data_IF_221307238585
#
_entry.id   IF_221307238585
#
_cell.length_a   1.000
_cell.length_b   1.000
_cell.length_c   1.000
_cell.angle_alpha   90.00
_cell.angle_beta   90.00
_cell.angle_gamma   90.00
#
_symmetry.space_group_name_H-M   'P 1'
#
loop_
_entity.id
_entity.type
_entity.pdbx_description
1 polymer ?
#
# COMPACT_ATOMS: atom_id res chain seq x y z
N UNK A 1 -7.63 1.50 -22.08
CA UNK A 1 -9.15 2.03 -23.22
C UNK A 1 -9.04 3.32 -23.11
N UNK A 2 -8.95 3.92 -22.42
CA UNK A 2 -9.27 5.64 -22.04
C UNK A 2 -8.15 6.12 -22.91
N UNK A 3 -6.87 5.42 -22.99
CA UNK A 3 -5.37 6.15 -23.35
C UNK A 3 -5.31 5.97 -24.59
N UNK A 4 -5.98 5.42 -25.07
CA UNK A 4 -6.10 4.81 -26.59
C UNK A 4 -6.46 5.68 -27.93
N UNK A 5 -7.60 5.95 -26.90
CA UNK A 5 -8.50 6.94 -27.67
C UNK A 5 -8.35 8.58 -27.91
N UNK A 6 -7.12 8.67 -26.73
CA UNK A 6 -7.08 10.18 -26.52
C UNK A 6 -5.03 10.43 -26.67
N UNK A 7 -4.64 9.62 -27.72
CA UNK A 7 -3.33 9.00 -28.53
C UNK A 7 -3.18 10.33 -29.45
N UNK A 8 -4.19 11.25 -29.74
CA UNK A 8 -3.65 12.22 -30.96
C UNK A 8 -4.06 13.39 -30.10
N UNK A 9 -3.04 14.26 -31.09
CA UNK A 9 -2.74 16.20 -30.14
C UNK A 9 -4.07 16.82 -30.38
N UNK A 10 -4.70 17.20 -29.11
CA UNK A 10 -3.88 17.47 -28.42
C UNK A 10 -4.65 17.05 -26.37
N UNK A 11 -4.60 15.65 -27.42
CA UNK A 11 -4.90 15.11 -25.82
C UNK A 11 -4.56 14.38 -25.09
N UNK A 12 -3.34 14.63 -24.92
CA UNK A 12 -2.45 14.75 -23.52
C UNK A 12 -2.76 15.49 -22.07
N UNK A 13 -3.29 16.52 -22.21
CA UNK A 13 -3.36 17.32 -21.69
C UNK A 13 -4.90 17.04 -20.98
N UNK A 14 -5.56 16.18 -22.01
CA UNK A 14 -6.96 16.20 -21.33
C UNK A 14 -6.53 14.07 -20.33
N UNK A 15 -5.58 13.37 -20.70
CA UNK A 15 -5.01 12.64 -20.42
C UNK A 15 -4.43 13.11 -18.44
N UNK A 16 -4.06 14.34 -18.46
CA UNK A 16 -3.43 14.73 -17.32
C UNK A 16 -5.21 15.41 -16.51
N UNK A 17 -5.49 16.31 -17.24
CA UNK A 17 -6.92 16.71 -16.69
C UNK A 17 -7.64 15.38 -16.14
N UNK A 18 -7.64 14.34 -16.75
CA UNK A 18 -8.49 13.03 -16.17
C UNK A 18 -7.95 13.48 -14.86
N UNK A 19 -6.84 12.87 -14.15
CA UNK A 19 -6.48 12.67 -13.14
C UNK A 19 -7.45 13.84 -12.52
N UNK A 20 -7.83 15.10 -12.19
CA UNK A 20 -8.68 15.76 -11.57
C UNK A 20 -10.12 15.31 -11.20
N UNK A 21 -10.67 14.14 -12.36
CA UNK A 21 -11.65 13.81 -11.79
C UNK A 21 -11.47 12.76 -10.46
N UNK A 22 -10.63 11.99 -10.10
CA UNK A 22 -10.53 11.13 -8.91
C UNK A 22 -9.87 12.01 -7.55
N UNK A 23 -9.96 12.89 -8.08
CA UNK A 23 -9.11 13.85 -7.00
C UNK A 23 -10.56 14.73 -6.30
N UNK A 24 -11.13 15.07 -7.40
CA UNK A 24 -12.73 15.50 -7.09
C UNK A 24 -13.67 14.80 -6.62
N UNK A 25 -13.46 13.53 -6.74
CA UNK A 25 -14.45 12.67 -5.96
C UNK A 25 -13.94 12.26 -4.81
N UNK A 26 -12.33 12.01 -4.47
CA UNK A 26 -11.87 12.00 -2.91
C UNK A 26 -11.98 12.80 -2.24
N UNK A 27 -12.11 14.12 -2.69
CA UNK A 27 -12.41 15.26 -2.07
C UNK A 27 -13.96 15.63 -1.56
N UNK A 28 -15.11 14.83 -2.36
CA UNK A 28 -16.49 15.02 -1.74
C UNK A 28 -17.18 13.77 -1.21
N UNK A 29 -15.64 12.84 -1.41
CA UNK A 29 -15.93 11.19 -0.45
C UNK A 29 -15.59 11.60 0.95
N UNK A 30 -14.55 12.20 1.08
CA UNK A 30 -13.92 12.97 2.31
C UNK A 30 -14.58 12.97 3.30
N UNK A 31 -15.69 13.71 3.53
CA UNK A 31 -16.66 14.19 4.79
C UNK A 31 -17.44 13.23 4.95
N UNK A 32 -17.96 11.71 4.02
CA UNK A 32 -18.79 11.13 4.18
C UNK A 32 -18.07 9.91 5.08
N UNK A 33 -16.38 10.04 5.05
CA UNK A 33 -15.34 9.11 5.70
C UNK A 33 -15.05 8.91 7.20
N UNK A 34 -15.70 8.00 8.12
CA UNK A 34 -15.28 8.22 9.17
C UNK A 34 -14.04 8.74 9.58
N UNK A 35 -13.76 9.15 10.94
CA UNK A 35 -11.94 9.19 10.83
C UNK A 35 -11.58 8.06 11.89
N UNK A 36 -10.23 7.85 11.66
CA UNK A 36 -9.76 6.55 12.63
C UNK A 36 -10.03 6.42 13.53
N UNK A 37 -11.05 5.23 13.90
CA UNK A 37 -11.15 5.11 15.42
C UNK A 37 -10.12 4.85 16.27
N UNK A 38 -8.68 4.60 16.10
CA UNK A 38 -7.43 4.67 16.92
C UNK A 38 -7.04 5.75 16.77
N UNK A 39 -7.32 6.49 15.57
CA UNK A 39 -6.75 7.91 15.68
C UNK A 39 -7.59 9.02 17.05
N UNK A 40 -8.92 8.53 17.10
CA UNK A 40 -9.80 8.88 18.01
C UNK A 40 -9.27 8.84 19.50
N UNK A 41 -9.08 7.42 19.66
CA UNK A 41 -8.28 6.91 20.86
C UNK A 41 -7.20 7.65 21.18
N UNK A 42 -6.35 7.64 20.53
CA UNK A 42 -5.32 8.70 20.43
C UNK A 42 -5.02 9.77 20.86
N UNK A 43 -6.29 10.65 21.14
CA UNK A 43 -6.71 11.71 21.21
C UNK A 43 -7.76 12.07 22.65
N UNK A 44 -7.91 10.88 23.42
CA UNK A 44 -8.81 11.02 24.10
C UNK A 44 -9.86 11.06 24.18
N UNK A 45 -10.60 10.96 22.95
CA UNK A 45 -11.99 11.01 22.46
C UNK A 45 -12.63 10.03 22.80
N UNK A 46 -12.70 9.21 23.61
CA UNK A 46 -13.85 7.92 23.35
C UNK A 46 -15.03 7.49 23.08
N UNK A 47 -15.79 8.75 23.31
CA UNK A 47 -17.25 8.57 22.85
C UNK A 47 -17.39 8.47 21.27
N UNK A 48 -16.33 9.62 20.82
CA UNK A 48 -16.39 9.89 19.01
C UNK A 48 -15.73 8.29 18.65
N UNK A 49 -14.64 7.82 19.18
CA UNK A 49 -14.38 6.28 18.11
C UNK A 49 -15.15 5.26 18.76
N UNK A 50 -16.44 5.66 19.58
CA UNK A 50 -17.11 4.25 19.33
C UNK A 50 -17.59 4.42 18.58
N UNK A 51 -18.66 5.82 18.57
CA UNK A 51 -19.62 6.18 17.07
C UNK A 51 -18.95 5.92 16.04
N UNK A 52 -17.70 6.29 15.43
CA UNK A 52 -17.06 6.02 14.45
C UNK A 52 -16.88 4.64 14.33
N UNK A 53 -16.07 3.79 15.24
CA UNK A 53 -16.58 2.32 15.02
C UNK A 53 -17.72 2.01 14.81
N UNK A 54 -18.85 2.16 15.17
CA UNK A 54 -20.27 1.55 15.40
C UNK A 54 -20.41 2.12 13.90
N UNK A 55 -20.36 3.32 13.13
CA UNK A 55 -20.50 3.58 12.01
C UNK A 55 -19.69 2.45 10.95
N UNK A 56 -18.42 2.28 11.54
CA UNK A 56 -17.80 1.28 10.77
C UNK A 56 -18.05 -0.72 10.43
N UNK A 57 -18.17 -0.90 11.42
CA UNK A 57 -18.53 -2.08 11.98
C UNK A 57 -20.27 -2.11 11.86
N UNK A 58 -21.28 -1.73 11.13
CA UNK A 58 -22.75 -1.73 11.03
C UNK A 58 -23.33 -2.16 12.08
N UNK A 59 -23.29 -2.37 13.15
CA UNK A 59 -24.24 -2.67 14.11
C UNK A 59 -23.94 -4.32 15.10
N UNK A 60 -22.30 -4.53 14.74
CA UNK A 60 -22.05 -5.51 15.61
C UNK A 60 -21.46 -5.18 17.02
N UNK A 61 -21.65 -6.19 17.79
CA UNK A 61 -20.68 -6.02 19.32
C UNK A 61 -19.65 -5.55 19.04
N UNK A 62 -18.96 -3.86 19.31
CA UNK A 62 -17.59 -3.76 19.00
C UNK A 62 -17.11 -3.25 20.49
N UNK A 63 -17.65 -4.04 21.56
CA UNK A 63 -17.31 -3.62 23.16
C UNK A 63 -16.03 -4.35 23.07
N UNK A 64 -15.74 -5.57 22.39
CA UNK A 64 -14.47 -6.46 22.35
C UNK A 64 -13.65 -5.55 21.26
N UNK A 65 -13.72 -5.48 20.49
CA UNK A 65 -12.59 -4.02 19.84
C UNK A 65 -12.15 -3.13 20.22
N UNK A 66 -13.13 -2.15 20.87
CA UNK A 66 -13.25 -0.75 21.09
C UNK A 66 -12.36 -1.17 22.37
N UNK A 67 -12.79 -2.20 23.71
CA UNK A 67 -11.35 -2.52 24.40
C UNK A 67 -10.02 -2.87 24.13
N UNK A 68 -9.90 -3.70 22.95
CA UNK A 68 -8.46 -4.24 22.16
C UNK A 68 -7.53 -2.73 21.56
N UNK A 69 -8.73 -1.87 21.06
CA UNK A 69 -7.99 -0.81 20.98
C UNK A 69 -7.84 0.11 21.70
N UNK A 70 -8.10 0.45 22.70
CA UNK A 70 -8.07 1.72 24.31
C UNK A 70 -7.09 0.96 25.06
N UNK A 71 -7.11 -0.64 25.03
CA UNK A 71 -6.04 -1.36 26.25
C UNK A 71 -4.97 -1.15 25.33
N UNK A 72 -4.91 -1.53 23.75
CA UNK A 72 -3.36 -1.70 23.27
C UNK A 72 -2.99 -0.27 23.10
N UNK A 73 -3.35 1.02 23.69
CA UNK A 73 -3.16 2.17 23.55
C UNK A 73 -2.67 2.72 25.44
N UNK A 74 -3.43 2.89 25.94
CA UNK A 74 -3.19 2.30 27.59
C UNK A 74 -1.57 1.60 27.53
N UNK A 75 -1.65 0.09 27.09
CA UNK A 75 -0.45 -0.64 27.33
C UNK A 75 0.11 0.11 26.75
N UNK A 76 0.99 1.04 25.51
CA UNK A 76 1.57 1.53 24.96
C UNK A 76 2.45 2.95 25.57
N UNK A 77 1.08 3.30 26.07
CA UNK A 77 1.35 4.73 27.37
C UNK A 77 2.32 4.82 28.53
N UNK A 78 1.97 3.66 29.07
CA UNK A 78 2.62 2.68 30.39
C UNK A 78 3.71 2.20 29.75
N UNK A 79 4.06 1.60 28.42
CA UNK A 79 5.47 1.17 27.84
C UNK A 79 6.22 1.87 27.49
N UNK A 80 5.60 3.20 27.31
CA UNK A 80 6.39 4.23 27.49
C UNK A 80 7.47 4.86 28.76
N UNK A 81 6.40 5.18 29.83
CA UNK A 81 7.07 5.37 30.89
C UNK A 81 8.17 4.20 31.99
N UNK A 82 7.66 2.50 31.67
CA UNK A 82 8.27 1.39 32.60
C UNK A 82 9.18 0.57 31.59
N UNK A 83 9.42 0.85 30.51
CA UNK A 83 10.30 -0.19 29.65
C UNK A 83 10.37 0.83 27.93
N UNK A 84 12.17 0.67 27.89
CA UNK A 84 12.56 0.66 26.42
C UNK A 84 12.62 -1.15 25.83
N UNK A 85 11.16 -1.71 25.88
CA UNK A 85 11.37 -3.08 25.16
C UNK A 85 10.04 -3.94 24.88
N UNK A 86 9.97 -3.32 23.41
CA UNK A 86 9.60 -4.55 22.55
C UNK A 86 8.37 -4.65 22.87
N UNK A 87 7.24 -4.22 22.34
CA UNK A 87 6.13 -4.38 21.06
C UNK A 87 4.70 -3.50 21.31
N UNK A 88 5.41 -2.22 20.47
CA UNK A 88 4.17 -1.05 19.97
C UNK A 88 4.37 -1.09 19.09
N UNK A 89 4.16 -2.09 17.53
CA UNK A 89 3.78 -1.01 16.28
C UNK A 89 1.84 -0.81 16.28
N UNK A 90 2.11 0.77 16.72
CA UNK A 90 0.78 1.51 16.22
C UNK A 90 1.36 2.50 17.96
N UNK A 91 1.31 3.82 16.98
CA UNK A 91 1.12 5.28 17.39
C UNK A 91 2.11 5.34 18.92
N UNK A 92 3.16 5.48 18.65
CA UNK A 92 4.27 5.90 19.41
C UNK A 92 4.34 7.64 18.62
N UNK A 93 4.24 8.33 20.30
CA UNK A 93 4.34 9.66 20.02
C UNK A 93 5.55 10.10 18.69
N UNK A 94 4.95 11.04 17.85
CA UNK A 94 6.07 11.34 16.91
C UNK A 94 7.12 11.59 16.98
N UNK A 95 8.23 10.02 17.19
CA UNK A 95 9.44 10.27 17.05
C UNK A 95 9.69 10.60 16.23
N UNK A 96 10.96 11.33 16.37
CA UNK A 96 12.29 11.69 15.32
C UNK A 96 12.92 11.08 14.38
N UNK A 97 13.02 10.81 13.20
CA UNK A 97 14.03 9.70 12.38
C UNK A 97 14.88 9.42 12.85
N UNK A 98 15.48 10.63 13.86
CA UNK A 98 17.10 10.11 15.08
C UNK A 98 16.74 9.10 15.74
N UNK A 99 15.78 9.14 16.24
CA UNK A 99 15.62 8.25 17.53
C UNK A 99 15.19 6.68 16.94
N UNK A 100 14.29 7.13 15.73
CA UNK A 100 13.94 5.59 15.42
C UNK A 100 15.18 4.79 15.00
N UNK A 101 16.50 5.48 14.44
CA UNK A 101 17.64 5.38 14.43
C UNK A 101 18.46 4.60 15.26
N UNK A 102 18.18 5.06 16.52
CA UNK A 102 19.23 5.00 17.90
C UNK A 102 18.52 3.57 18.40
N UNK A 103 17.10 3.05 18.68
CA UNK A 103 16.73 2.58 19.44
C UNK A 103 16.93 0.84 18.67
N UNK A 104 17.19 0.11 18.74
CA UNK A 104 18.10 -1.27 18.00
C UNK A 104 16.71 -1.70 17.35
N UNK A 105 15.49 -1.98 17.86
CA UNK A 105 14.54 -2.58 17.49
C UNK A 105 13.63 -2.05 16.43
N UNK A 106 13.43 -1.11 16.67
CA UNK A 106 13.10 0.02 15.21
C UNK A 106 13.78 0.30 14.05
N UNK A 107 15.53 -0.08 14.34
CA UNK A 107 16.17 0.36 13.60
C UNK A 107 16.08 -1.13 12.52
N UNK A 108 15.69 -2.53 13.13
CA UNK A 108 15.72 -3.40 12.45
C UNK A 108 14.51 -3.70 11.98
N UNK A 109 13.40 -3.18 12.01
CA UNK A 109 12.19 -2.78 11.68
C UNK A 109 12.33 -2.39 10.57
N UNK A 110 12.74 -0.72 10.32
CA UNK A 110 13.31 -0.05 9.00
C UNK A 110 14.38 -0.75 8.13
N UNK A 111 15.31 -1.10 8.22
CA UNK A 111 16.07 -2.01 7.20
C UNK A 111 15.44 -2.79 7.03
N UNK A 112 14.51 -3.93 7.60
CA UNK A 112 13.60 -4.72 6.86
C UNK A 112 12.13 -3.71 5.94
N UNK A 113 11.99 -2.68 6.49
CA UNK A 113 10.91 -1.76 5.20
C UNK A 113 11.93 -0.86 4.23
N UNK A 114 13.13 -0.43 4.50
CA UNK A 114 13.76 -0.39 3.39
C UNK A 114 14.67 -1.00 2.26
N UNK A 115 14.91 -2.30 3.15
CA UNK A 115 15.34 -3.48 2.44
C UNK A 115 14.13 -4.18 1.29
N UNK A 116 13.02 -4.31 1.63
CA UNK A 116 11.95 -4.49 0.63
C UNK A 116 11.66 -3.60 -0.47
N UNK A 117 11.28 -2.11 0.05
CA UNK A 117 11.14 -1.35 -0.84
C UNK A 117 12.30 -1.10 -1.95
N UNK A 118 13.73 -1.53 -1.64
CA UNK A 118 15.00 -1.48 -2.17
C UNK A 118 14.84 -2.48 -3.20
N UNK A 119 14.25 -4.06 -3.09
CA UNK A 119 14.53 -5.20 -3.54
C UNK A 119 13.23 -4.81 -4.56
N UNK A 120 12.25 -4.16 -4.57
CA UNK A 120 10.96 -4.15 -5.05
C UNK A 120 11.28 -2.83 -6.54
N UNK A 121 11.88 -1.88 -6.07
CA UNK A 121 12.30 -0.94 -6.87
C UNK A 121 13.91 -1.68 -8.40
N UNK A 122 14.63 -2.67 -7.04
CA UNK A 122 15.73 -2.99 -7.91
C UNK A 122 15.69 -4.19 -8.72
N UNK A 123 14.37 -4.80 -8.76
CA UNK A 123 13.44 -5.98 -9.88
C UNK A 123 13.42 -5.43 -10.88
N UNK A 124 13.49 -4.48 -11.12
CA UNK A 124 13.29 -3.55 -12.50
C UNK A 124 11.80 -3.34 -13.19
N UNK A 125 11.03 -3.11 -12.81
CA UNK A 125 9.55 -3.37 -12.95
C UNK A 125 9.26 -1.81 -13.68
N UNK A 126 9.80 -0.80 -13.35
CA UNK A 126 9.48 0.44 -13.74
C UNK A 126 10.42 0.23 -15.04
N UNK A 127 11.20 0.19 -15.62
CA UNK A 127 11.95 -0.40 -16.47
C UNK A 127 11.38 -0.79 -17.59
N UNK A 128 10.89 -1.89 -16.98
CA UNK A 128 9.85 -3.13 -18.01
C UNK A 128 8.68 -2.44 -18.07
N UNK A 129 7.63 -1.40 -17.48
CA UNK A 129 6.70 -0.87 -17.53
C UNK A 129 6.73 0.33 -18.64
N UNK A 130 8.16 0.99 -18.64
CA UNK A 130 8.42 2.36 -19.32
C UNK A 130 8.90 1.82 -20.90
N UNK A 131 9.51 0.99 -21.05
CA UNK A 131 10.23 0.47 -22.19
C UNK A 131 9.60 -1.09 -23.00
N UNK A 132 8.66 -1.48 -22.19
CA UNK A 132 8.02 -2.45 -22.71
C UNK A 132 6.94 -2.67 -23.99
N UNK A 133 6.64 -1.52 -24.17
CA UNK A 133 6.25 -0.86 -25.43
C UNK A 133 6.81 -0.47 -26.44
N UNK A 134 7.89 0.05 -25.92
CA UNK A 134 9.15 0.11 -27.03
C UNK A 134 9.89 -1.26 -27.73
N UNK A 135 9.80 -2.28 -26.24
CA UNK A 135 10.27 -3.29 -26.76
C UNK A 135 9.44 -4.24 -27.67
N UNK A 136 8.06 -3.70 -27.52
CA UNK A 136 6.74 -4.80 -28.85
C UNK A 136 6.56 -3.99 -29.70
N UNK A 137 7.21 -2.73 -29.65
CA UNK A 137 6.96 -2.27 -31.04
C UNK A 137 7.71 -2.80 -32.20
N UNK A 138 9.37 -3.13 -31.58
CA UNK A 138 10.14 -3.73 -32.37
C UNK A 138 9.98 -5.41 -32.78
N UNK A 139 9.09 -5.66 -32.10
CA UNK A 139 8.77 -7.47 -32.35
C UNK A 139 7.30 -7.24 -32.79
N UNK A 140 6.25 -6.38 -32.64
CA UNK A 140 5.17 -6.67 -33.40
C UNK A 140 4.93 -5.39 -34.01
N UNK A 141 5.21 -4.39 -34.77
CA UNK A 141 5.18 -3.24 -35.32
C UNK A 141 3.65 -2.58 -34.65
N UNK A 142 3.03 -2.43 -35.41
CA UNK A 142 2.02 -1.42 -34.90
C UNK A 142 0.65 -2.15 -34.02
N UNK A 143 0.74 -3.49 -33.71
CA UNK A 143 -0.17 -4.51 -32.91
C UNK A 143 0.08 -4.68 -31.29
N UNK A 144 1.53 -3.50 -31.31
CA UNK A 144 2.38 -3.41 -29.84
C UNK A 144 1.35 -2.86 -28.70
N UNK A 145 0.32 -1.57 -29.27
CA UNK A 145 -0.96 -1.14 -28.68
C UNK A 145 -1.44 -2.22 -27.88
N UNK A 146 -1.69 -3.25 -28.45
CA UNK A 146 -2.68 -4.87 -27.78
C UNK A 146 -2.03 -5.28 -26.74
N UNK A 147 -0.55 -5.94 -26.89
CA UNK A 147 0.72 -5.75 -26.17
C UNK A 147 0.84 -5.61 -24.81
N UNK A 148 0.66 -4.25 -24.74
CA UNK A 148 0.78 -3.20 -23.82
C UNK A 148 -0.69 -3.36 -22.42
N UNK A 149 -1.51 -3.17 -23.42
CA UNK A 149 -3.13 -3.42 -22.66
C UNK A 149 -2.98 -4.63 -22.28
N UNK A 150 -2.63 -6.19 -22.88
CA UNK A 150 -2.25 -7.57 -22.55
C UNK A 150 -1.79 -7.38 -20.64
N UNK A 151 -0.25 -6.40 -21.17
CA UNK A 151 0.12 -6.86 -19.53
C UNK A 151 -0.14 -5.47 -18.69
N UNK A 152 -1.06 -4.99 -18.89
CA UNK A 152 -1.55 -4.17 -18.02
C UNK A 152 -3.00 -5.07 -17.33
N UNK A 153 -3.45 -5.87 -18.20
CA UNK A 153 -4.90 -6.99 -17.80
C UNK A 153 -3.79 -7.94 -17.08
N UNK A 154 -3.19 -8.62 -17.36
CA UNK A 154 -2.09 -9.42 -16.06
C UNK A 154 -1.79 -8.75 -14.96
N UNK A 155 -1.40 -7.91 -14.77
CA UNK A 155 -1.43 -7.20 -13.54
C UNK A 155 -2.27 -6.93 -12.93
N UNK A 156 -3.83 -6.92 -13.34
CA UNK A 156 -4.78 -6.56 -12.54
C UNK A 156 -4.86 -7.77 -12.14
N UNK A 157 -5.17 -8.27 -13.09
CA UNK A 157 -5.69 -10.11 -12.34
C UNK A 157 -4.41 -11.17 -11.30
N UNK A 158 -2.95 -10.20 -11.70
CA UNK A 158 -2.16 -11.20 -10.73
C UNK A 158 -2.18 -10.17 -9.07
N UNK A 159 -2.66 -9.14 -9.58
CA UNK A 159 -2.76 -8.68 -8.08
C UNK A 159 -4.41 -8.96 -7.37
N UNK A 160 -4.80 -9.13 -8.24
CA UNK A 160 -6.28 -9.70 -7.47
C UNK A 160 -5.81 -11.07 -6.55
N UNK A 161 -5.23 -11.72 -7.64
CA UNK A 161 -5.22 -13.28 -7.10
C UNK A 161 -3.97 -13.13 -5.67
N UNK A 162 -2.80 -12.19 -5.60
CA UNK A 162 -2.17 -11.59 -4.92
C UNK A 162 -2.90 -11.29 -3.98
N UNK A 163 -3.64 -10.36 -3.81
CA UNK A 163 -4.67 -9.92 -2.51
C UNK A 163 -5.63 -11.11 -1.94
N UNK A 164 -5.61 -12.02 -3.09
CA UNK A 164 -6.59 -13.16 -2.14
C UNK A 164 -5.46 -14.02 -1.90
N UNK A 165 -4.58 -14.34 -2.19
CA UNK A 165 -3.52 -15.24 -1.63
C UNK A 165 -3.06 -15.06 -0.39
N UNK A 166 -2.65 -13.14 0.06
CA UNK A 166 -1.60 -12.76 0.58
C UNK A 166 -2.64 -13.56 2.55
N UNK A 167 -3.89 -13.44 2.07
CA UNK A 167 -4.36 -13.42 3.22
C UNK A 167 -4.93 -15.12 4.00
N UNK A 168 -4.63 -16.06 2.22
CA UNK A 168 -4.54 -17.54 2.88
C UNK A 168 -2.61 -17.97 3.70
N UNK A 169 -1.89 -17.57 2.46
CA UNK A 169 -0.64 -18.01 2.75
C UNK A 169 0.26 -17.43 3.60
N UNK A 170 0.07 -15.99 3.70
CA UNK A 170 0.85 -15.10 4.42
C UNK A 170 1.87 -14.21 3.72
N UNK A 171 2.29 -13.33 4.30
CA UNK A 171 3.04 -12.43 3.10
C UNK A 171 4.64 -13.13 2.88
N UNK A 172 5.14 -13.80 3.94
CA UNK A 172 6.68 -13.81 3.74
C UNK A 172 6.75 -14.60 2.58
N UNK A 173 6.21 -15.91 2.35
CA UNK A 173 6.34 -16.86 1.05
C UNK A 173 5.79 -16.25 -0.10
N UNK A 174 5.35 -15.58 -0.08
CA UNK A 174 4.24 -14.87 -1.48
C UNK A 174 5.54 -13.76 -1.77
N UNK A 175 6.56 -13.27 -0.75
CA UNK A 175 7.19 -12.39 -1.44
C UNK A 175 8.63 -12.90 -2.04
N UNK A 176 8.59 -14.36 -1.45
CA UNK A 176 9.77 -14.93 -1.74
C UNK A 176 9.74 -15.76 -2.94
N UNK A 177 8.68 -16.42 -3.03
CA UNK A 177 8.14 -17.00 -4.51
C UNK A 177 7.70 -15.92 -5.53
N UNK A 178 7.36 -14.57 -5.20
CA UNK A 178 7.59 -13.67 -6.56
C UNK A 178 9.07 -13.08 -6.95
N UNK A 179 9.63 -12.78 -6.05
CA UNK A 179 11.16 -12.59 -6.25
C UNK A 179 11.59 -13.54 -7.00
N UNK A 180 11.92 -15.02 -6.36
CA UNK A 180 12.63 -16.41 -7.29
C UNK A 180 12.10 -16.22 -8.53
N UNK A 181 10.70 -15.58 -8.86
CA UNK A 181 9.86 -15.94 -10.44
C UNK A 181 10.91 -15.01 -11.03
N UNK A 182 10.78 -14.10 -10.42
CA UNK A 182 11.06 -12.50 -11.54
C UNK A 182 12.73 -12.44 -11.26
N UNK A 183 13.68 -12.87 -10.66
CA UNK A 183 15.32 -13.42 -10.43
C UNK A 183 15.25 -14.68 -11.72
N UNK A 184 14.48 -16.01 -11.91
CA UNK A 184 14.89 -16.67 -12.89
C UNK A 184 14.23 -15.97 -14.41
N UNK A 185 12.80 -15.12 -14.15
CA UNK A 185 12.46 -15.10 -15.63
C UNK A 185 13.61 -13.31 -16.15
N UNK A 186 14.28 -12.60 -15.43
CA UNK A 186 15.37 -11.44 -15.79
C UNK A 186 16.64 -12.36 -16.57
N UNK A 187 17.18 -13.70 -16.17
CA UNK A 187 17.82 -14.43 -16.29
C UNK A 187 17.35 -15.02 -17.61
N UNK A 188 16.36 -15.39 -18.32
CA UNK A 188 15.95 -16.30 -19.56
C UNK A 188 15.99 -14.73 -20.71
N UNK A 189 15.94 -13.50 -19.95
CA UNK A 189 15.68 -12.46 -21.13
C UNK A 189 16.67 -11.75 -21.43
N UNK A 190 17.88 -11.70 -20.80
CA UNK A 190 19.35 -11.59 -20.97
C UNK A 190 20.07 -12.79 -21.36
#
# INVERSE_FOLDING_TARGET
>A
LFGLVLSFVPGWRILLALTIIPALFQLFLLPLCVESPRYLVSRHHLAKAEDALQRLRGGYNIENEFREIVKGQEDNEVDIEESNEATAFSAKKSLTLWEILQDLDCRRMLMICVGLNVIQQLCGINGIIFYSTAVFLKIFGENAKYATIGVGVINLIMTLVTSYLIDKRGRRPLLLTSQTGICISSVLVV
#
